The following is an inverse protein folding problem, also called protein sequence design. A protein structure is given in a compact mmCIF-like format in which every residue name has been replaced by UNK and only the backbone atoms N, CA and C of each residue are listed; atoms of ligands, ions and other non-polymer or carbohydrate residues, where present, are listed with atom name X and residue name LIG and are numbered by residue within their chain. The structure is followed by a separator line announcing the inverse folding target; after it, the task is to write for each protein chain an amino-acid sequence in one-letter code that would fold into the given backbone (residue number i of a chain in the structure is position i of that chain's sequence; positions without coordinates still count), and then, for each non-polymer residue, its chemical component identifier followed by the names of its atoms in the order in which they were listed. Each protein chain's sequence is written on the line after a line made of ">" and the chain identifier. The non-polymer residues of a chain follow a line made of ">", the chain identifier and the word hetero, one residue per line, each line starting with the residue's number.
data_IF_305168122328
#
_entry.id   IF_305168122328
#
_cell.length_a   1.000
_cell.length_b   1.000
_cell.length_c   1.000
_cell.angle_alpha   90.00
_cell.angle_beta   90.00
_cell.angle_gamma   90.00
#
_symmetry.space_group_name_H-M   'P 1'
#
loop_
_entity.id
_entity.type
_entity.pdbx_description
1 polymer ?
#
# COMPACT_ATOMS: atom_id res chain seq x y z
N UNK A 1 9.39 7.96 13.16
CA UNK A 1 7.65 7.20 12.44
C UNK A 1 6.44 7.54 13.49
N UNK A 2 5.84 7.85 12.81
CA UNK A 2 4.02 8.41 13.51
C UNK A 2 3.08 6.53 12.84
N UNK A 3 2.69 6.47 13.98
CA UNK A 3 1.95 4.92 13.25
C UNK A 3 0.58 5.34 13.69
N UNK A 4 -0.30 4.57 12.94
CA UNK A 4 -1.62 4.85 13.36
C UNK A 4 -2.13 4.33 14.27
N UNK A 5 -3.59 4.74 14.91
CA UNK A 5 -4.26 3.21 15.57
C UNK A 5 -4.82 2.04 14.53
N UNK A 6 -5.30 1.26 15.31
CA UNK A 6 -5.62 -0.23 14.68
C UNK A 6 -6.51 0.01 13.82
N UNK A 7 -7.97 1.14 14.59
CA UNK A 7 -9.18 1.52 13.87
C UNK A 7 -8.88 2.33 12.95
N UNK A 8 -7.68 3.04 12.81
CA UNK A 8 -8.05 3.62 10.99
C UNK A 8 -7.50 2.51 10.40
N UNK A 9 -6.64 1.68 10.21
CA UNK A 9 -5.95 0.55 9.43
C UNK A 9 -7.23 0.09 9.37
N UNK A 10 -8.28 -0.52 10.26
CA UNK A 10 -9.14 -1.04 9.66
C UNK A 10 -10.24 -0.64 8.88
N UNK A 11 -10.45 0.91 9.50
CA UNK A 11 -11.14 1.68 8.15
C UNK A 11 -10.54 1.92 6.64
N UNK A 12 -9.19 2.00 6.64
CA UNK A 12 -8.81 1.52 4.88
C UNK A 12 -9.30 0.54 4.78
N UNK A 13 -9.36 -0.36 5.59
CA UNK A 13 -9.04 -2.13 4.98
C UNK A 13 -10.62 -2.08 3.94
N UNK A 14 -11.95 -1.29 4.38
CA UNK A 14 -13.01 -1.24 3.94
C UNK A 14 -13.16 -0.09 2.59
N UNK A 15 -11.80 0.06 1.85
CA UNK A 15 -11.87 0.94 1.22
C UNK A 15 -11.11 0.35 -0.05
N UNK A 16 -11.78 0.46 -1.30
CA UNK A 16 -10.67 -0.02 -2.40
C UNK A 16 -9.30 1.38 -2.84
N UNK A 17 -8.58 0.90 -3.33
CA UNK A 17 -7.39 1.67 -3.50
C UNK A 17 -7.72 2.84 -4.32
N UNK A 18 -8.39 3.01 -5.23
CA UNK A 18 -9.02 3.89 -6.04
C UNK A 18 -9.61 5.00 -4.81
N UNK A 19 -10.24 4.42 -3.97
CA UNK A 19 -11.04 5.51 -3.23
C UNK A 19 -9.80 6.29 -1.92
N UNK A 20 -8.60 4.97 -1.50
CA UNK A 20 -7.54 5.80 -0.94
C UNK A 20 -6.73 6.64 -1.88
N UNK A 21 -6.82 7.07 -2.70
CA UNK A 21 -5.97 7.51 -3.82
C UNK A 21 -6.94 8.99 -4.06
N UNK A 22 -7.98 8.86 -4.21
CA UNK A 22 -8.94 10.03 -4.37
C UNK A 22 -8.77 11.02 -3.29
N UNK A 23 -8.81 9.84 -1.88
CA UNK A 23 -8.72 10.36 -0.59
C UNK A 23 -7.09 11.19 -0.01
N UNK A 24 -6.26 10.80 -0.76
CA UNK A 24 -4.98 11.25 -0.63
C UNK A 24 -4.53 12.57 -1.47
N UNK A 25 -5.93 12.86 -2.50
CA UNK A 25 -5.33 13.96 -3.24
C UNK A 25 -5.86 15.49 -2.98
N UNK A 26 -6.66 14.88 -2.26
CA UNK A 26 -7.54 16.09 -1.15
C UNK A 26 -6.18 17.41 -0.62
N UNK A 27 -5.37 16.20 -0.11
CA UNK A 27 -4.66 16.65 0.57
C UNK A 27 -3.20 17.60 0.03
N UNK A 28 -3.14 17.24 -1.45
CA UNK A 28 -2.18 18.37 -2.07
C UNK A 28 -0.77 18.13 -1.44
N UNK A 29 -0.75 16.84 -0.99
CA UNK A 29 0.69 16.66 -0.02
C UNK A 29 2.03 15.84 -0.94
N UNK A 30 0.96 15.36 -2.26
CA UNK A 30 1.68 14.62 -3.17
C UNK A 30 1.12 15.03 -5.11
N UNK A 31 2.07 15.15 -6.12
CA UNK A 31 0.90 14.67 -7.33
C UNK A 31 0.35 13.67 -7.37
N UNK A 32 -0.64 13.54 -8.42
CA UNK A 32 -1.60 12.56 -8.60
C UNK A 32 -0.74 11.97 -9.84
N UNK A 33 0.37 12.12 -9.83
CA UNK A 33 1.05 10.95 -10.75
C UNK A 33 2.10 10.21 -9.46
N UNK A 34 1.51 10.46 -8.45
CA UNK A 34 2.96 9.65 -7.64
C UNK A 34 1.96 8.66 -6.14
N UNK A 35 2.31 8.23 -5.44
CA UNK A 35 1.82 7.32 -4.28
C UNK A 35 1.11 6.03 -4.94
N UNK A 36 1.49 5.61 -5.70
CA UNK A 36 1.20 4.15 -5.86
C UNK A 36 2.10 3.07 -7.31
N UNK A 37 2.07 2.12 -7.37
CA UNK A 37 3.04 1.28 -7.68
C UNK A 37 2.35 1.50 -9.72
N UNK A 38 3.66 0.77 -10.43
CA UNK A 38 3.30 0.74 -11.55
C UNK A 38 2.27 -0.52 -12.08
N UNK A 39 1.89 0.12 -13.51
CA UNK A 39 0.52 -1.35 -13.96
C UNK A 39 0.95 -2.71 -13.90
N UNK A 40 2.89 -3.05 -13.84
CA UNK A 40 3.25 -4.43 -13.58
C UNK A 40 2.99 -4.89 -12.69
N UNK A 41 3.03 -4.19 -11.56
CA UNK A 41 2.51 -5.19 -10.54
C UNK A 41 1.19 -5.19 -10.18
N UNK A 42 1.15 -6.78 -10.30
CA UNK A 42 -0.45 -6.99 -10.31
C UNK A 42 -0.65 -8.13 -8.93
N UNK A 43 -2.01 -7.80 -8.47
CA UNK A 43 -2.39 -8.94 -7.45
C UNK A 43 -2.44 -10.15 -8.06
N UNK A 44 -2.07 -11.23 -8.05
CA UNK A 44 -1.97 -12.68 -7.94
C UNK A 44 -3.53 -13.20 -7.09
N UNK A 45 -3.85 -12.73 -6.26
CA UNK A 45 -5.30 -13.15 -5.52
C UNK A 45 -6.03 -12.06 -5.35
N UNK A 46 -6.55 -11.88 -6.87
CA UNK A 46 -7.50 -10.19 -6.57
C UNK A 46 -8.71 -10.69 -6.21
N UNK A 47 -9.51 -12.04 -5.22
CA UNK A 47 -10.03 -12.23 -5.35
C UNK A 47 -10.31 -11.64 -3.31
N UNK A 48 -9.00 -11.84 -3.08
CA UNK A 48 -8.59 -11.25 -1.74
C UNK A 48 -8.83 -9.72 -1.16
N UNK A 49 -9.31 -9.51 -0.08
CA UNK A 49 -9.68 -8.28 0.41
C UNK A 49 -8.65 -7.19 0.53
N UNK A 50 -8.64 -5.82 0.74
CA UNK A 50 -7.95 -5.12 1.12
C UNK A 50 -6.74 -5.49 1.73
N UNK A 51 -5.75 -5.38 1.47
CA UNK A 51 -4.46 -5.61 2.63
C UNK A 51 -4.12 -4.14 2.93
N UNK A 52 -3.71 -3.58 4.44
CA UNK A 52 -3.18 -2.45 4.63
C UNK A 52 -2.44 -2.90 5.92
N UNK A 53 -0.98 -2.48 5.57
CA UNK A 53 -0.02 -2.80 6.54
C UNK A 53 1.36 -1.81 6.65
N UNK A 54 2.08 -1.85 7.42
CA UNK A 54 3.77 -1.45 7.70
C UNK A 54 4.87 -1.69 6.79
N UNK A 55 5.32 -1.15 5.50
CA UNK A 55 6.30 -1.70 4.93
C UNK A 55 7.48 -2.26 5.44
N UNK A 56 7.58 -3.28 5.61
CA UNK A 56 9.16 -3.69 5.62
C UNK A 56 9.88 -4.36 4.81
N UNK A 57 10.96 -3.38 4.34
CA UNK A 57 11.33 -3.83 2.82
C UNK A 57 12.96 -4.14 2.70
N UNK A 58 13.37 -4.71 1.66
CA UNK A 58 14.89 -5.82 1.18
C UNK A 58 14.65 -5.59 -0.13
N UNK A 59 15.73 -5.98 -0.21
CA UNK A 59 16.46 -6.20 -1.99
C UNK A 59 16.59 -7.41 -2.55
N UNK A 60 15.76 -7.90 -3.02
CA UNK A 60 16.47 -9.33 -3.87
C UNK A 60 16.78 -9.51 -5.00
N UNK A 61 17.98 -10.46 -5.13
CA UNK A 61 18.60 -10.71 -6.59
C UNK A 61 18.50 -11.94 -6.87
N UNK A 62 18.73 -12.57 -7.98
CA UNK A 62 18.50 -14.06 -8.55
C UNK A 62 19.24 -14.69 -9.50
N UNK A 63 19.97 -13.27 -10.31
CA UNK A 63 20.57 -13.55 -12.21
C UNK A 63 21.88 -14.38 -11.85
N UNK A 64 22.68 -13.75 -10.91
CA UNK A 64 23.72 -14.24 -11.02
C UNK A 64 24.02 -14.53 -9.44
N UNK A 65 25.01 -15.60 -9.41
CA UNK A 65 26.05 -15.96 -8.18
C UNK A 65 26.35 -15.35 -7.17
N UNK A 66 26.08 -15.47 -5.52
CA UNK A 66 26.55 -14.57 -4.86
C UNK A 66 28.20 -14.40 -4.89
N UNK A 67 29.19 -13.04 -4.80
CA UNK A 67 30.19 -12.72 -5.04
C UNK A 67 30.85 -12.99 -3.95
N UNK A 68 32.31 -13.98 -3.95
CA UNK A 68 33.00 -14.49 -2.19
C UNK A 68 32.53 -12.51 -1.35
N UNK A 69 32.09 -13.14 -0.23
CA UNK A 69 32.12 -11.94 0.62
C UNK A 69 30.56 -11.27 0.53
N UNK A 70 30.01 -11.23 -0.64
CA UNK A 70 28.86 -10.42 -0.41
C UNK A 70 28.10 -11.26 0.64
N UNK A 71 27.37 -9.93 1.62
CA UNK A 71 26.78 -10.38 2.64
C UNK A 71 24.84 -10.52 2.06
N UNK A 72 24.54 -11.75 1.60
CA UNK A 72 22.98 -12.12 1.58
C UNK A 72 22.45 -12.13 2.94
N UNK A 73 21.61 -11.60 3.10
CA UNK A 73 20.69 -11.75 4.38
C UNK A 73 19.87 -12.98 4.42
N UNK A 74 19.66 -13.31 5.68
CA UNK A 74 18.82 -15.07 5.94
C UNK A 74 17.37 -14.31 6.41
N UNK A 75 16.35 -15.42 6.15
CA UNK A 75 15.28 -15.29 6.72
C UNK A 75 15.06 -15.04 8.03
N UNK A 76 16.03 -15.50 8.48
CA UNK A 76 16.08 -14.96 10.69
C UNK A 76 16.57 -13.53 10.70
N UNK A 77 17.55 -13.21 9.55
CA UNK A 77 17.54 -11.79 9.71
C UNK A 77 16.75 -10.96 9.51
N UNK A 78 15.57 -11.02 8.33
CA UNK A 78 14.41 -10.37 8.17
C UNK A 78 13.78 -10.53 9.28
N UNK A 79 13.31 -11.47 9.67
CA UNK A 79 12.47 -11.86 10.85
C UNK A 79 12.98 -10.80 12.24
N UNK A 80 14.22 -10.68 12.02
CA UNK A 80 14.57 -9.98 12.98
C UNK A 80 14.27 -8.46 13.02
N UNK A 81 14.92 -8.18 11.67
CA UNK A 81 13.89 -6.51 10.57
C UNK A 81 12.66 -6.29 11.01
N UNK A 82 11.59 -7.40 10.87
CA UNK A 82 10.54 -7.50 10.87
C UNK A 82 10.05 -6.64 12.49
N UNK A 83 10.63 -6.53 13.73
CA UNK A 83 10.62 -6.52 15.26
C UNK A 83 10.49 -5.16 15.21
N UNK A 84 11.23 -4.15 14.33
CA UNK A 84 11.66 -2.81 14.26
C UNK A 84 9.93 -1.89 13.45
N UNK A 85 9.18 -2.53 13.08
CA UNK A 85 7.94 -2.22 12.60
C UNK A 85 6.47 -2.82 12.85
N UNK A 86 5.73 -2.06 13.76
CA UNK A 86 4.77 -2.36 14.67
C UNK A 86 3.56 -3.56 13.71
N UNK A 87 2.94 -4.56 13.90
CA UNK A 87 1.62 -5.25 13.32
C UNK A 87 0.72 -4.03 12.49
N UNK A 88 0.12 -4.24 11.81
CA UNK A 88 0.45 -5.21 10.70
C UNK A 88 1.03 -4.95 9.77
N UNK A 89 1.99 -5.67 9.41
CA UNK A 89 3.42 -5.82 7.83
C UNK A 89 3.30 -5.92 6.53
N UNK A 90 3.27 -5.24 5.87
CA UNK A 90 3.80 -5.47 4.71
C UNK A 90 4.97 -5.84 4.05
N UNK A 91 5.67 -6.89 3.39
CA UNK A 91 7.04 -6.87 2.99
C UNK A 91 7.03 -6.63 1.16
N UNK A 92 8.04 -5.60 1.58
CA UNK A 92 8.29 -4.97 0.25
C UNK A 92 9.47 -5.06 -0.33
N UNK A 93 9.64 -5.78 -1.71
CA UNK A 93 10.94 -6.34 -1.72
C UNK A 93 11.41 -5.44 -3.29
N UNK A 94 12.04 -5.02 -3.42
CA UNK A 94 12.72 -4.72 -4.66
C UNK A 94 13.52 -5.93 -5.27
N UNK A 95 13.18 -6.45 -6.22
CA UNK A 95 14.26 -7.06 -7.28
C UNK A 95 14.91 -6.07 -8.07
N UNK A 96 16.31 -6.30 -7.93
CA UNK A 96 16.95 -5.21 -8.77
C UNK A 96 18.13 -6.10 -9.98
N UNK A 97 17.61 -7.16 -10.59
CA UNK A 97 18.41 -7.55 -11.61
C UNK A 97 17.49 -7.06 -12.57
N UNK A 98 17.94 -7.14 -13.98
CA UNK A 98 17.57 -6.89 -15.26
C UNK A 98 16.43 -7.79 -15.92
N UNK A 99 17.02 -8.94 -15.52
CA UNK A 99 16.12 -9.65 -15.80
C UNK A 99 15.67 -10.61 -14.73
N UNK A 100 14.25 -11.11 -14.90
CA UNK A 100 13.51 -11.09 -14.16
C UNK A 100 13.51 -13.01 -14.37
N UNK A 101 14.51 -13.98 -13.49
CA UNK A 101 14.76 -15.54 -13.82
C UNK A 101 14.43 -16.25 -12.31
N UNK A 102 14.25 -15.70 -11.76
CA UNK A 102 14.18 -15.95 -10.20
C UNK A 102 13.06 -15.04 -9.06
N UNK A 103 12.28 -16.60 -8.83
CA UNK A 103 11.12 -16.15 -7.45
C UNK A 103 11.62 -15.63 -6.28
N UNK A 104 11.05 -14.24 -5.53
CA UNK A 104 11.37 -13.37 -4.77
C UNK A 104 10.34 -13.85 -3.73
N UNK A 105 9.96 -14.97 -3.61
CA UNK A 105 8.77 -15.28 -2.64
C UNK A 105 8.41 -16.92 -3.04
N UNK A 106 8.22 -17.64 -2.29
CA UNK A 106 7.96 -19.01 -2.33
C UNK A 106 6.91 -19.37 -0.96
N UNK A 107 6.06 -20.54 -0.87
CA UNK A 107 4.96 -20.69 -0.14
C UNK A 107 5.44 -20.65 1.34
N UNK A 108 6.96 -21.67 1.46
CA UNK A 108 7.78 -21.81 2.89
C UNK A 108 7.66 -20.04 3.33
N UNK A 109 8.16 -19.27 2.31
CA UNK A 109 8.31 -17.88 2.75
C UNK A 109 7.22 -17.39 3.34
N UNK A 110 6.24 -17.15 2.34
CA UNK A 110 5.04 -16.57 2.55
C UNK A 110 4.10 -17.15 4.06
N UNK A 111 4.17 -18.81 4.01
CA UNK A 111 4.16 -19.21 6.01
C UNK A 111 5.03 -18.29 6.93
N UNK A 112 5.80 -18.07 6.64
CA UNK A 112 7.15 -17.81 7.33
C UNK A 112 6.74 -15.77 7.80
N UNK A 113 6.41 -15.41 6.78
CA UNK A 113 5.64 -13.83 6.89
C UNK A 113 4.52 -13.93 7.78
N UNK A 114 3.48 -14.87 7.42
CA UNK A 114 2.39 -14.79 7.99
C UNK A 114 2.52 -14.92 9.75
N UNK A 115 3.35 -16.04 9.98
CA UNK A 115 3.87 -16.42 11.32
C UNK A 115 4.39 -15.20 12.36
N UNK A 116 4.55 -13.84 11.39
CA UNK A 116 5.46 -13.04 11.98
C UNK A 116 4.57 -11.78 11.53
N UNK A 117 3.59 -12.09 11.39
CA UNK A 117 2.39 -10.83 11.68
C UNK A 117 1.99 -9.86 9.87
N UNK A 118 2.98 -10.68 9.21
CA UNK A 118 3.20 -10.11 7.35
C UNK A 118 1.10 -10.18 7.62
N UNK A 119 0.85 -9.36 6.61
CA UNK A 119 -0.27 -9.50 6.26
C UNK A 119 -0.36 -9.31 4.80
N UNK A 120 0.60 -9.10 3.48
CA UNK A 120 0.93 -9.15 2.64
C UNK A 120 2.63 -8.80 1.90
N UNK A 121 2.38 -9.28 0.67
CA UNK A 121 3.66 -9.00 0.25
C UNK A 121 3.93 -8.60 -1.57
N UNK A 122 4.93 -7.21 -1.57
CA UNK A 122 4.82 -6.73 -2.60
C UNK A 122 6.16 -6.69 -3.62
N UNK A 123 6.39 -7.33 -4.36
CA UNK A 123 7.47 -6.46 -5.13
C UNK A 123 7.50 -6.58 -6.76
N UNK A 124 8.62 -5.66 -7.44
CA UNK A 124 8.50 -5.38 -8.65
C UNK A 124 9.05 -6.43 -9.51
N UNK A 125 9.39 -8.07 -8.89
CA UNK A 125 10.07 -9.09 -9.16
C UNK A 125 8.58 -10.15 -9.55
N UNK A 126 9.30 -11.57 -10.12
CA UNK A 126 7.92 -12.23 -9.29
C UNK A 126 8.24 -13.13 -8.41
N UNK A 127 7.34 -14.39 -8.79
CA UNK A 127 7.04 -15.14 -7.41
C UNK A 127 7.21 -16.80 -8.05
N UNK A 128 6.73 -17.52 -6.93
CA UNK A 128 6.39 -18.99 -7.15
C UNK A 128 5.32 -19.94 -6.66
N UNK A 129 5.31 -20.57 -6.04
CA UNK A 129 4.15 -21.81 -5.68
C UNK A 129 3.03 -21.26 -5.20
N UNK A 130 2.29 -20.53 -6.37
CA UNK A 130 1.02 -20.08 -5.92
C UNK A 130 0.04 -20.88 -5.05
N UNK A 131 -0.11 -22.15 -5.59
CA UNK A 131 -1.03 -22.83 -5.00
C UNK A 131 -1.06 -23.43 -3.59
N UNK A 132 0.62 -23.08 -2.91
CA UNK A 132 1.10 -23.26 -1.63
C UNK A 132 0.53 -22.34 -0.91
N UNK A 133 0.46 -20.70 -1.72
CA UNK A 133 0.27 -19.77 -0.65
C UNK A 133 -1.53 -19.27 -0.96
N UNK A 134 -2.54 -19.59 -2.17
CA UNK A 134 -3.47 -19.49 -1.72
C UNK A 134 -4.24 -19.60 -0.55
N UNK A 135 -4.35 -21.03 0.28
CA UNK A 135 -4.69 -21.07 1.11
C UNK A 135 -4.23 -20.46 2.50
N UNK A 136 -3.49 -19.21 2.82
CA UNK A 136 -2.71 -18.68 3.71
C UNK A 136 -3.58 -17.16 3.43
N UNK A 137 -4.57 -17.15 2.55
CA UNK A 137 -5.38 -15.45 2.26
C UNK A 137 -4.18 -14.68 2.58
N UNK A 138 -3.64 -14.96 2.13
CA UNK A 138 -1.80 -13.90 1.84
C UNK A 138 -1.97 -12.99 0.57
N UNK A 139 -2.08 -11.64 0.44
CA UNK A 139 -2.15 -11.24 -0.72
C UNK A 139 -0.92 -10.76 -1.51
N UNK A 140 -0.56 -11.09 -2.49
CA UNK A 140 0.92 -11.17 -3.00
C UNK A 140 0.52 -10.12 -4.81
N UNK A 141 1.45 -9.28 -4.64
CA UNK A 141 1.24 -7.70 -5.40
C UNK A 141 3.00 -8.26 -6.42
N UNK A 142 2.97 -8.46 -7.25
CA UNK A 142 4.34 -9.28 -8.17
C UNK A 142 3.61 -8.89 -9.47
N UNK A 143 4.96 -9.30 -10.29
CA UNK A 143 5.07 -8.84 -12.14
C UNK A 143 4.60 -10.44 -12.73
N UNK A 144 4.60 -11.47 -12.02
CA UNK A 144 3.98 -12.81 -12.38
C UNK A 144 4.66 -13.70 -11.56
N UNK A 145 4.90 -14.72 -12.19
CA UNK A 145 5.26 -16.10 -12.06
C UNK A 145 6.44 -16.49 -12.32
N UNK A 146 7.37 -17.75 -11.94
CA UNK A 146 7.91 -18.14 -12.40
C UNK A 146 8.48 -19.46 -11.52
N UNK A 147 8.99 -20.92 -11.98
CA UNK A 147 8.93 -22.19 -11.67
C UNK A 147 10.27 -22.24 -10.61
N UNK A 148 11.36 -21.33 -10.68
CA UNK A 148 12.55 -21.87 -10.28
C UNK A 148 12.92 -20.21 -8.97
N UNK A 149 13.55 -21.00 -8.07
CA UNK A 149 14.22 -19.33 -6.90
C UNK A 149 15.26 -18.83 -7.66
N UNK A 150 16.00 -19.71 -8.94
CA UNK A 150 17.48 -19.08 -9.31
C UNK A 150 18.68 -19.07 -8.42
N UNK A 151 19.50 -18.18 -8.34
CA UNK A 151 20.25 -18.25 -7.09
C UNK A 151 19.95 -17.64 -5.64
N UNK A 152 18.67 -17.03 -5.65
CA UNK A 152 17.88 -16.42 -4.93
C UNK A 152 19.33 -15.97 -3.67
N UNK A 153 19.09 -14.57 -3.66
CA UNK A 153 19.38 -13.65 -2.61
C UNK A 153 18.66 -12.27 -1.87
N UNK A 154 18.55 -12.58 -0.95
CA UNK A 154 17.59 -11.58 -0.44
C UNK A 154 18.32 -10.51 1.11
N UNK A 155 18.15 -9.24 0.84
CA UNK A 155 19.76 -8.49 1.84
C UNK A 155 18.61 -6.92 2.04
N UNK A 156 19.77 -6.58 2.52
CA UNK A 156 19.62 -5.05 2.49
C UNK A 156 18.53 -4.54 3.25
N UNK A 157 17.51 -5.64 4.40
CA UNK A 157 16.48 -5.27 5.07
C UNK A 157 16.63 -3.47 5.84
N UNK A 158 15.75 -3.01 5.88
CA UNK A 158 14.75 -1.68 5.83
C UNK A 158 15.72 -0.35 5.56
N UNK A 159 16.17 -0.92 4.39
CA UNK A 159 16.39 0.66 3.75
C UNK A 159 15.44 0.73 2.95
N UNK A 160 15.67 1.67 2.14
CA UNK A 160 14.53 2.26 1.06
C UNK A 160 15.01 1.62 0.05
N UNK A 161 13.60 1.38 -0.24
CA UNK A 161 13.46 0.41 -1.91
C UNK A 161 12.85 0.68 -2.99
N UNK A 162 12.82 0.71 -3.81
CA UNK A 162 12.38 1.69 -5.30
C UNK A 162 11.97 0.45 -6.58
N UNK A 163 10.45 0.51 -6.21
CA UNK A 163 9.74 -0.34 -7.42
C UNK A 163 8.94 0.88 -7.90
N UNK A 164 9.14 0.63 -9.31
CA UNK A 164 8.51 1.45 -10.56
C UNK A 164 8.59 3.24 -10.43
N UNK A 165 9.51 3.39 -9.78
CA UNK A 165 9.82 5.33 -9.59
C UNK A 165 9.00 5.56 -8.32
N UNK A 166 8.90 4.85 -7.44
CA UNK A 166 7.88 5.06 -5.83
C UNK A 166 9.33 4.79 -5.00
N UNK A 167 9.74 5.51 -4.54
CA UNK A 167 10.43 5.46 -3.23
C UNK A 167 9.51 4.51 -1.99
N UNK A 168 9.91 3.87 -1.19
CA UNK A 168 9.57 3.06 0.10
C UNK A 168 10.19 2.92 1.32
N UNK A 169 10.40 3.28 2.22
CA UNK A 169 11.10 3.60 3.50
C UNK A 169 10.77 2.65 4.25
N UNK A 170 11.06 1.97 5.10
CA UNK A 170 10.63 1.08 6.14
C UNK A 170 9.65 1.82 7.23
N UNK A 171 8.53 1.32 7.96
CA UNK A 171 7.28 1.78 8.09
C UNK A 171 7.11 2.73 7.09
N UNK A 172 7.09 2.90 6.35
CA UNK A 172 5.55 3.17 5.04
C UNK A 172 4.01 2.73 5.43
N UNK A 173 3.26 3.52 5.21
CA UNK A 173 1.79 2.50 5.21
C UNK A 173 1.59 2.22 3.82
N UNK A 174 1.56 0.63 3.72
CA UNK A 174 1.03 0.31 2.36
C UNK A 174 -0.49 -0.29 2.43
N UNK A 175 -1.23 0.45 1.42
CA UNK A 175 -2.60 -0.40 1.26
C UNK A 175 -2.55 -1.42 0.11
N UNK A 176 -3.38 -2.07 -0.56
CA UNK A 176 -3.22 -3.05 -1.51
C UNK A 176 -4.60 -4.04 -2.33
N UNK A 177 -5.31 -4.03 -3.13
CA UNK A 177 -6.25 -4.24 -3.35
C UNK A 177 -6.25 -4.86 -4.85
N UNK A 178 -7.29 -5.64 -5.36
CA UNK A 178 -7.35 -6.33 -6.70
C UNK A 178 -6.51 -4.99 -8.08
N UNK A 179 -6.53 -3.32 -7.88
CA UNK A 179 -6.60 -2.26 -8.46
C UNK A 179 -5.24 -1.94 -8.58
N UNK A 180 -4.30 -2.37 -7.37
CA UNK A 180 -3.03 -2.25 -7.12
C UNK A 180 -2.26 -1.71 -6.02
N UNK A 181 -1.47 -1.16 -5.73
CA UNK A 181 -0.87 -0.71 -4.42
C UNK A 181 -0.42 0.42 -4.18
N UNK A 182 -1.23 1.52 -3.20
CA UNK A 182 -0.97 2.72 -2.74
C UNK A 182 -0.02 2.57 -1.72
N UNK A 183 0.82 3.75 -1.86
CA UNK A 183 1.83 3.88 -0.09
C UNK A 183 0.63 5.18 -0.01
N UNK A 184 0.77 5.16 1.04
CA UNK A 184 -0.30 6.45 1.99
C UNK A 184 0.85 7.16 3.19
N UNK A 185 0.96 8.26 2.87
CA UNK A 185 1.57 9.19 2.99
C UNK A 185 1.38 9.08 4.68
N UNK A 186 2.30 8.66 5.74
CA UNK A 186 2.57 8.47 7.28
C UNK A 186 1.81 9.65 7.88
N UNK A 187 2.27 10.95 7.17
CA UNK A 187 1.93 12.13 8.18
C UNK A 187 0.52 12.75 7.81
N UNK A 188 -0.53 12.06 6.87
CA UNK A 188 -1.59 12.15 6.88
C UNK A 188 -2.58 10.45 7.02
N UNK A 189 -1.73 9.74 6.71
CA UNK A 189 -2.44 8.48 7.36
C UNK A 189 -3.81 8.39 8.13
N UNK A 190 -4.23 8.81 8.85
CA UNK A 190 -5.39 9.08 10.04
C UNK A 190 -6.28 10.15 8.78
N UNK A 191 -6.05 10.97 8.70
CA UNK A 191 -6.95 11.98 8.16
C UNK A 191 -7.29 10.98 6.52
N UNK A 192 -6.80 10.34 5.86
CA UNK A 192 -6.88 9.63 4.46
C UNK A 192 -8.04 8.67 4.57
N UNK A 193 -7.64 8.23 6.40
CA UNK A 193 -9.14 6.95 6.88
C UNK A 193 -9.77 7.33 6.96
N UNK A 194 -10.12 8.78 7.55
CA UNK A 194 -11.70 9.52 8.15
C UNK A 194 -11.95 10.07 6.70
N UNK A 195 -10.95 10.41 5.52
CA UNK A 195 -11.77 11.08 4.70
C UNK A 195 -12.22 9.97 3.56
N UNK A 196 -11.67 8.54 3.69
CA UNK A 196 -12.54 7.82 2.55
C UNK A 196 -13.68 7.29 2.34
N UNK A 197 -14.37 7.51 3.84
CA UNK A 197 -15.76 7.36 3.92
C UNK A 197 -16.48 8.49 3.31
N UNK A 198 -15.63 9.43 3.39
CA UNK A 198 -16.78 11.12 3.07
C UNK A 198 -16.56 11.07 1.03
N UNK A 199 -15.23 10.56 0.48
CA UNK A 199 -15.05 10.39 -0.98
C UNK A 199 -15.90 9.34 -1.47
N UNK A 200 -16.35 9.07 -0.80
CA UNK A 200 -17.07 7.56 -1.22
C UNK A 200 -18.99 8.05 -1.15
N UNK A 201 -19.17 8.69 -0.07
CA UNK A 201 -20.49 9.64 0.13
C UNK A 201 -20.57 10.31 -1.30
N UNK A 202 -19.55 11.08 -1.34
CA UNK A 202 -19.56 12.33 -2.82
C UNK A 202 -19.75 11.43 -3.87
N UNK A 203 -19.17 10.37 -4.15
CA UNK A 203 -19.14 9.62 -5.17
C UNK A 203 -20.49 9.32 -5.51
N UNK A 204 -21.29 8.65 -4.61
CA UNK A 204 -22.34 7.86 -4.21
C UNK A 204 -23.73 9.13 -4.62
N UNK A 205 -23.17 10.44 -5.07
CA UNK A 205 -24.10 11.19 -5.35
C UNK A 205 -24.53 10.89 -7.07
N UNK A 206 -23.57 10.53 -7.82
CA UNK A 206 -23.43 10.51 -9.36
C UNK A 206 -23.82 9.67 -9.33
N UNK A 207 -23.14 8.43 -8.66
CA UNK A 207 -23.56 7.18 -8.91
C UNK A 207 -25.19 6.23 -8.64
N UNK A 208 -25.85 7.20 -7.66
CA UNK A 208 -26.92 6.64 -7.14
C UNK A 208 -27.99 7.55 -8.33
N UNK A 209 -27.58 8.56 -8.49
CA UNK A 209 -28.34 9.17 -9.95
C UNK A 209 -28.17 8.11 -11.50
N UNK A 210 -26.85 8.02 -11.26
CA UNK A 210 -26.87 6.99 -12.97
C UNK A 210 -27.52 5.55 -12.96
N UNK A 211 -27.66 4.74 -11.69
CA UNK A 211 -28.79 3.99 -11.18
C UNK A 211 -30.05 4.07 -10.83
N UNK A 212 -30.45 5.13 -10.83
CA UNK A 212 -31.99 5.50 -11.07
C UNK A 212 -32.91 5.06 -12.13
N UNK A 213 -32.13 4.55 -13.33
CA UNK A 213 -32.84 4.08 -14.81
C UNK A 213 -33.30 5.51 -15.22
N UNK A 214 -33.71 6.68 -14.78
CA UNK A 214 -33.90 8.05 -15.76
C UNK A 214 -32.82 8.52 -15.65
N UNK A 215 -32.14 8.58 -16.97
CA UNK A 215 -30.51 9.79 -16.73
C UNK A 215 -30.83 10.34 -17.70
N UNK A 216 -31.11 12.06 -17.34
CA UNK A 216 -30.42 13.27 -18.62
C UNK A 216 -29.48 13.54 -18.64
N UNK A 217 -28.64 13.82 -19.30
CA UNK A 217 -27.64 15.14 -19.18
C UNK A 217 -27.42 16.34 -18.56
N UNK A 218 -28.41 17.29 -18.19
CA UNK A 218 -29.00 17.99 -17.01
C UNK A 218 -28.92 17.65 -15.83
N UNK A 219 -29.45 16.01 -14.93
CA UNK A 219 -29.54 16.01 -14.45
C UNK A 219 -27.84 15.52 -13.91
N UNK A 220 -27.41 14.70 -14.71
CA UNK A 220 -25.69 14.49 -14.48
C UNK A 220 -25.08 15.66 -14.63
N UNK A 221 -25.31 16.69 -14.96
CA UNK A 221 -24.51 17.98 -14.47
C UNK A 221 -24.94 18.34 -13.35
N UNK A 222 -26.46 18.48 -12.86
CA UNK A 222 -26.81 18.68 -11.83
C UNK A 222 -25.96 17.72 -10.21
N UNK A 223 -25.83 16.69 -10.74
CA UNK A 223 -25.08 15.65 -9.90
C UNK A 223 -23.61 16.11 -9.66
N UNK A 224 -23.09 16.00 -10.45
CA UNK A 224 -21.78 16.36 -10.88
C UNK A 224 -21.29 17.29 -10.30
N UNK A 225 -21.93 19.05 -10.47
CA UNK A 225 -22.09 19.92 -9.72
C UNK A 225 -21.97 19.57 -8.04
N UNK A 226 -22.64 18.89 -7.92
CA UNK A 226 -22.77 18.74 -6.11
C UNK A 226 -21.88 17.77 -5.78
N UNK A 227 -21.61 17.07 -6.72
CA UNK A 227 -20.14 16.18 -5.83
C UNK A 227 -18.83 16.44 -6.04
N UNK A 228 -18.86 18.01 -7.21
CA UNK A 228 -17.84 18.68 -6.95
C UNK A 228 -17.96 20.38 -5.89
N UNK A 229 -18.99 20.28 -4.92
CA UNK A 229 -19.12 21.03 -4.05
C UNK A 229 -19.24 20.37 -3.13
N UNK A 230 -19.54 19.10 -2.55
CA UNK A 230 -18.94 18.40 -2.03
C UNK A 230 -17.43 17.87 -1.52
N UNK A 231 -16.68 17.89 -2.37
CA UNK A 231 -15.41 17.17 -2.88
C UNK A 231 -14.70 18.51 -2.59
N UNK A 232 -15.00 19.80 -2.74
CA UNK A 232 -14.55 20.92 -2.49
C UNK A 232 -14.94 20.79 -0.68
N UNK A 233 -15.95 20.90 -0.31
CA UNK A 233 -16.03 21.07 1.33
C UNK A 233 -15.29 20.21 2.22
N UNK A 234 -15.35 19.00 1.64
CA UNK A 234 -14.40 17.56 2.30
C UNK A 234 -12.74 17.98 2.15
N UNK A 235 -12.19 18.91 0.62
CA UNK A 235 -11.22 18.87 1.39
C UNK A 235 -10.81 20.64 1.91
N UNK A 236 -11.46 21.09 2.13
CA UNK A 236 -11.84 22.15 3.00
C UNK A 236 -11.47 22.08 4.78
N UNK A 237 -12.37 20.83 4.71
CA UNK A 237 -12.37 19.96 6.65
C UNK A 237 -11.24 19.87 6.69
N UNK A 238 -11.19 19.21 5.90
CA UNK A 238 -9.40 18.13 6.30
C UNK A 238 -8.01 19.15 6.14
N UNK A 239 -8.11 20.05 4.94
CA UNK A 239 -7.25 21.59 5.32
C UNK A 239 -7.08 22.03 6.29
N UNK A 240 -8.49 22.14 7.19
CA UNK A 240 -8.57 23.02 8.07
C UNK A 240 -8.19 22.08 9.98
N UNK A 241 -8.50 20.72 9.30
CA UNK A 241 -7.91 20.04 10.34
C UNK A 241 -6.16 19.65 10.27
N UNK A 242 -5.46 19.57 9.47
CA UNK A 242 -4.70 19.45 9.42
C UNK A 242 -3.75 20.94 9.87
N UNK A 243 -4.74 21.83 9.75
CA UNK A 243 -3.78 23.56 10.18
C UNK A 243 -3.97 23.40 11.68
N UNK A 244 -5.63 22.62 12.57
CA UNK A 244 -5.45 22.81 13.89
C UNK A 244 -4.23 21.67 14.57
N UNK A 245 -3.87 20.78 13.62
CA UNK A 245 -2.93 20.23 14.85
C UNK A 245 -1.28 19.87 14.45
N UNK A 246 -1.34 20.82 13.24
CA UNK A 246 0.17 21.71 13.11
C UNK A 246 -0.13 22.71 14.03
N UNK A 247 -0.86 23.73 14.75
CA UNK A 247 -0.69 24.85 15.15
C UNK A 247 -0.84 24.42 16.75
N UNK A 248 -1.58 23.30 17.12
CA UNK A 248 -2.38 23.17 18.18
C UNK A 248 -1.10 22.39 19.37
N UNK A 249 -0.45 22.39 19.33
CA UNK A 249 0.61 21.33 19.88
C UNK A 249 1.86 22.41 20.89
N UNK A 250 1.86 23.99 19.93
CA UNK A 250 2.40 25.33 20.71
C UNK A 250 0.94 25.39 21.84
N UNK A 251 1.86 25.17 23.37
CA UNK A 251 1.41 26.07 24.44
C UNK A 251 0.35 24.91 25.41
N UNK A 252 0.62 24.06 26.21
CA UNK A 252 0.05 23.58 27.59
C UNK A 252 1.60 23.53 28.30
N UNK A 253 2.77 24.43 28.35
CA UNK A 253 3.29 24.28 30.10
C UNK A 253 3.58 25.66 30.40
N UNK A 254 1.97 25.93 31.16
CA UNK A 254 1.89 27.33 32.52
C UNK A 254 1.06 26.12 33.67
N UNK A 255 1.14 25.59 34.37
CA UNK A 255 1.81 25.77 35.84
C UNK A 255 2.42 24.37 36.70
#
# INVERSE_FOLDING_TARGET
>A
MEFIEQQYIDLLKQYDSPTVSNAIELFGVQPPTKGYLPHTVRALFPQLPPMVGYACTGVHRGMTPPEPGEDSGTLVEQARNFATVPVPRVVVIQERDPVLCGAALGDGMALAYCAFGCVGFVTNGIVRDIQGIEPLSFPVFAQGTVSSHAYFRLGNFGQPVEIGGQTIHQGDLIHGDRNGVVVIPNAIAREVAVACPKVRQAEAIVHNYLRSGTVTPEGLAERSEQYLQRSAAIADEVQRELARTRYGTGDTRKE
#
